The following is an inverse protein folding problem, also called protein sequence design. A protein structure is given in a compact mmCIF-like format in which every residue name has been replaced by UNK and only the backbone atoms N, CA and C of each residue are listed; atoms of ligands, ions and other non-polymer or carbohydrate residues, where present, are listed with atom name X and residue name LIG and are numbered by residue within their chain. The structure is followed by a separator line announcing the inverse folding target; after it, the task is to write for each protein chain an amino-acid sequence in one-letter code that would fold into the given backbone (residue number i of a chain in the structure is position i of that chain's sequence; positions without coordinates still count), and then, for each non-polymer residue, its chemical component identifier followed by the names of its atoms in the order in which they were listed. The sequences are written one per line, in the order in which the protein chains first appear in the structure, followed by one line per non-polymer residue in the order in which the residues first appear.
data_IF_226366482501
#
_entry.id   IF_226366482501
#
_cell.length_a   1.000
_cell.length_b   1.000
_cell.length_c   1.000
_cell.angle_alpha   90.00
_cell.angle_beta   90.00
_cell.angle_gamma   90.00
#
_symmetry.space_group_name_H-M   'P 1'
#
loop_
_entity.id
_entity.type
_entity.pdbx_description
1 polymer ?
#
# COMPACT_ATOMS: atom_id res chain seq x y z
N UNK A 1 33.15 9.18 7.58
CA UNK A 1 32.60 8.80 6.26
C UNK A 1 32.50 7.57 5.46
N UNK A 2 31.21 6.96 5.91
CA UNK A 2 30.74 5.52 5.20
C UNK A 2 30.12 6.36 4.37
N UNK A 3 30.90 5.20 3.21
CA UNK A 3 30.66 5.71 1.56
C UNK A 3 29.74 4.30 1.27
N UNK A 4 29.10 4.22 0.55
CA UNK A 4 28.37 3.17 -0.34
C UNK A 4 28.89 2.81 -1.30
N UNK A 5 29.64 2.18 -1.84
CA UNK A 5 30.88 2.21 -2.85
C UNK A 5 30.60 0.35 -3.24
N UNK A 6 29.67 -0.42 -3.87
CA UNK A 6 29.31 -1.62 -3.69
C UNK A 6 29.85 -2.18 -4.59
N UNK A 7 30.38 -1.58 -5.58
CA UNK A 7 31.30 -2.48 -6.45
C UNK A 7 32.69 -2.10 -6.60
N UNK A 8 33.28 -0.73 -7.13
CA UNK A 8 34.73 -0.14 -6.96
C UNK A 8 35.43 0.42 -5.69
N UNK A 9 34.71 -0.64 -4.95
CA UNK A 9 35.41 -0.21 -3.83
C UNK A 9 37.15 -0.20 -3.33
N UNK A 10 37.96 -0.89 -4.28
CA UNK A 10 39.45 -0.72 -4.41
C UNK A 10 39.92 0.61 -5.09
N UNK A 11 39.09 1.04 -6.18
CA UNK A 11 38.99 2.39 -6.68
C UNK A 11 39.15 3.58 -5.64
N UNK A 12 38.09 3.55 -4.87
CA UNK A 12 37.57 4.38 -3.87
C UNK A 12 38.47 4.32 -2.80
N UNK A 13 39.18 3.31 -2.16
CA UNK A 13 40.15 3.07 -1.25
C UNK A 13 41.41 3.47 -1.84
N UNK A 14 42.06 3.25 -2.96
CA UNK A 14 43.10 3.95 -3.70
C UNK A 14 42.93 5.33 -4.03
N UNK A 15 41.72 5.49 -4.28
CA UNK A 15 41.67 7.64 -4.31
C UNK A 15 41.64 8.05 -3.03
N UNK A 16 41.33 7.58 -1.96
CA UNK A 16 40.88 8.11 -0.70
C UNK A 16 42.30 8.10 0.26
N UNK A 17 43.14 6.82 -0.13
CA UNK A 17 44.44 7.36 0.51
C UNK A 17 45.13 8.05 -0.48
N UNK A 18 45.16 7.89 -1.73
CA UNK A 18 45.90 9.27 -2.61
C UNK A 18 45.56 10.37 -1.74
N UNK A 19 44.50 10.72 -1.46
CA UNK A 19 44.24 11.94 -1.29
C UNK A 19 44.69 12.05 -0.11
N UNK A 20 44.09 11.33 1.10
CA UNK A 20 44.53 11.50 2.77
C UNK A 20 46.68 11.23 2.59
N UNK A 21 47.19 11.03 1.72
CA UNK A 21 48.48 10.57 1.46
C UNK A 21 49.49 12.29 0.54
N UNK A 22 48.32 12.82 0.38
CA UNK A 22 48.93 13.90 -0.02
C UNK A 22 48.59 15.24 0.64
N UNK A 23 47.99 15.20 1.60
CA UNK A 23 46.86 15.70 2.95
C UNK A 23 45.92 17.06 2.18
N UNK A 24 44.97 16.24 0.86
CA UNK A 24 43.90 16.77 0.00
C UNK A 24 42.85 16.21 1.45
N UNK A 25 42.93 15.41 2.27
CA UNK A 25 41.88 14.97 2.96
C UNK A 25 42.77 15.31 4.52
N UNK A 26 41.93 16.09 5.36
CA UNK A 26 43.07 15.97 6.46
C UNK A 26 42.96 14.43 7.69
N UNK A 27 44.10 14.14 8.12
CA UNK A 27 43.95 12.58 8.95
C UNK A 27 43.00 13.08 10.08
N UNK A 28 42.67 14.10 10.42
CA UNK A 28 41.26 14.66 11.30
C UNK A 28 40.29 14.59 11.02
N UNK A 29 39.71 14.18 9.55
CA UNK A 29 38.48 13.67 9.15
C UNK A 29 38.60 12.50 8.82
N UNK A 30 39.21 11.54 8.78
CA UNK A 30 39.32 10.36 9.12
C UNK A 30 39.36 9.65 10.29
N UNK A 31 39.94 10.08 11.19
CA UNK A 31 40.11 9.82 12.78
C UNK A 31 37.99 10.53 13.51
N UNK A 32 37.61 11.20 12.45
CA UNK A 32 35.87 11.46 13.08
C UNK A 32 35.76 10.54 12.56
N UNK A 33 35.51 10.01 10.92
CA UNK A 33 34.42 9.17 10.20
C UNK A 33 34.56 8.09 11.04
N UNK A 34 36.23 7.23 10.79
CA UNK A 34 36.40 6.12 12.03
C UNK A 34 35.75 6.44 13.48
N UNK A 35 36.27 6.93 13.78
CA UNK A 35 35.57 7.36 15.56
C UNK A 35 34.06 7.07 15.51
N UNK A 36 33.22 7.64 14.43
CA UNK A 36 31.80 7.34 14.15
C UNK A 36 31.51 6.18 14.03
N UNK A 37 32.22 5.28 13.34
CA UNK A 37 31.85 4.14 13.06
C UNK A 37 32.40 3.12 14.09
N UNK A 38 33.10 2.88 14.66
CA UNK A 38 33.91 2.39 15.55
C UNK A 38 32.79 2.95 16.78
N UNK A 39 32.23 3.76 17.08
CA UNK A 39 31.63 3.72 18.02
C UNK A 39 30.28 3.17 18.41
N UNK A 40 29.73 3.42 16.63
CA UNK A 40 28.35 2.54 16.43
C UNK A 40 28.38 1.02 17.02
N UNK A 41 29.32 0.20 16.30
CA UNK A 41 30.07 -1.29 16.58
C UNK A 41 29.90 -1.52 18.10
N UNK A 42 30.83 -0.40 18.53
CA UNK A 42 31.15 -0.70 19.81
C UNK A 42 29.61 -0.95 20.48
N UNK A 43 29.13 0.29 20.45
CA UNK A 43 27.56 0.61 21.32
C UNK A 43 26.63 -0.31 20.98
N UNK A 44 26.96 -0.98 19.87
CA UNK A 44 25.65 -1.76 19.73
C UNK A 44 26.19 -3.81 19.71
N UNK A 45 27.16 -3.20 20.62
CA UNK A 45 28.04 -4.48 21.15
C UNK A 45 28.34 -5.91 19.93
N UNK A 46 28.52 -5.17 18.39
CA UNK A 46 28.47 -6.18 17.77
C UNK A 46 29.99 -6.64 17.57
N UNK A 47 30.96 -5.94 18.38
CA UNK A 47 32.49 -6.89 19.01
C UNK A 47 31.70 -8.11 20.02
N UNK A 48 31.32 -8.16 20.41
CA UNK A 48 30.81 -8.76 21.46
C UNK A 48 29.94 -10.57 21.04
N UNK A 49 29.14 -9.69 20.33
CA UNK A 49 28.24 -10.59 19.11
C UNK A 49 28.62 -10.44 17.75
N UNK A 50 29.08 -10.86 17.03
CA UNK A 50 29.40 -10.62 15.72
C UNK A 50 28.80 -11.66 14.61
N UNK A 51 28.04 -12.70 15.38
CA UNK A 51 27.71 -13.80 14.67
C UNK A 51 26.25 -13.58 15.03
N UNK A 52 25.69 -14.00 13.77
CA UNK A 52 24.21 -14.09 13.64
C UNK A 52 23.52 -15.23 14.75
N UNK A 53 22.50 -15.19 15.80
CA UNK A 53 21.99 -16.01 16.60
C UNK A 53 21.01 -16.84 15.80
N UNK A 54 21.16 -18.42 15.81
CA UNK A 54 20.17 -19.22 14.71
C UNK A 54 18.98 -19.50 15.76
N UNK A 55 18.61 -19.04 16.95
CA UNK A 55 17.23 -19.03 17.29
C UNK A 55 16.35 -17.97 17.05
N UNK A 56 17.01 -17.20 16.92
CA UNK A 56 16.08 -16.13 15.93
C UNK A 56 15.49 -16.56 14.70
N UNK A 57 15.93 -17.94 14.32
CA UNK A 57 15.67 -17.60 13.01
C UNK A 57 13.68 -18.12 12.71
N UNK A 58 13.46 -18.57 13.98
CA UNK A 58 11.52 -18.32 13.90
C UNK A 58 10.98 -17.69 13.81
N UNK A 59 11.85 -16.07 13.53
CA UNK A 59 11.23 -14.43 14.14
C UNK A 59 10.86 -14.26 12.69
N UNK A 60 10.93 -14.80 11.67
CA UNK A 60 11.19 -14.61 10.23
C UNK A 60 9.53 -14.65 9.87
N UNK A 61 8.65 -13.90 9.61
CA UNK A 61 7.46 -14.01 9.70
C UNK A 61 6.36 -14.49 10.73
N UNK A 62 6.47 -14.66 11.71
CA UNK A 62 5.95 -14.68 12.78
C UNK A 62 4.58 -14.72 13.13
N UNK A 63 3.66 -15.39 13.24
CA UNK A 63 2.49 -14.83 13.62
C UNK A 63 2.27 -13.50 14.32
N UNK A 64 2.94 -13.59 15.52
CA UNK A 64 2.77 -12.43 16.50
C UNK A 64 3.41 -11.03 15.60
N UNK A 65 4.45 -10.97 14.51
CA UNK A 65 4.39 -10.14 13.54
C UNK A 65 3.51 -9.87 12.38
N UNK A 66 2.99 -10.54 12.53
CA UNK A 66 1.53 -10.69 11.04
C UNK A 66 0.28 -10.49 11.63
N UNK A 67 0.07 -10.16 12.83
CA UNK A 67 -1.09 -9.45 13.42
C UNK A 67 -0.30 -8.09 13.62
N UNK A 68 0.64 -7.64 13.84
CA UNK A 68 1.15 -6.41 14.06
C UNK A 68 0.94 -6.14 12.52
N UNK A 69 1.25 -6.37 11.84
CA UNK A 69 1.17 -5.96 10.36
C UNK A 69 -0.46 -5.98 10.04
N UNK A 70 -0.84 -6.67 10.26
CA UNK A 70 -2.46 -7.23 9.86
C UNK A 70 -3.08 -5.52 10.37
N UNK A 71 -2.67 -5.26 11.91
CA UNK A 71 -3.21 -4.41 13.05
C UNK A 71 -2.47 -2.93 11.68
N UNK A 72 -1.44 -2.78 11.34
CA UNK A 72 -1.13 -1.36 10.82
C UNK A 72 -2.15 -1.49 9.14
N UNK A 73 -2.42 -2.48 8.74
CA UNK A 73 -2.83 -2.17 7.67
C UNK A 73 -4.52 -1.63 8.14
N UNK A 74 -5.25 -2.35 8.67
CA UNK A 74 -6.49 -1.60 9.14
C UNK A 74 -6.30 -0.30 9.62
N UNK A 75 -5.27 0.18 10.38
CA UNK A 75 -5.56 1.56 10.52
C UNK A 75 -4.85 2.33 9.91
N UNK A 76 -4.10 2.22 8.43
CA UNK A 76 -3.77 3.14 7.57
C UNK A 76 -4.99 3.31 6.54
N UNK A 77 -6.14 2.02 6.56
CA UNK A 77 -6.77 2.76 5.30
C UNK A 77 -7.59 3.79 5.72
N UNK A 78 -7.50 4.59 4.37
CA UNK A 78 -8.56 5.68 4.68
C UNK A 78 -10.10 5.70 4.06
N UNK A 79 -11.23 5.76 4.86
CA UNK A 79 -12.06 6.12 3.95
C UNK A 79 -12.87 7.53 2.83
N UNK A 80 -12.82 7.64 2.04
CA UNK A 80 -12.93 8.44 1.61
C UNK A 80 -14.12 9.33 1.38
N UNK A 81 -14.79 7.71 0.29
CA UNK A 81 -16.42 8.56 0.32
C UNK A 81 -17.31 6.80 0.84
N UNK A 82 -18.36 7.33 1.35
CA UNK A 82 -19.03 5.74 2.13
C UNK A 82 -20.74 6.01 1.69
N UNK A 83 -21.42 5.87 0.52
CA UNK A 83 -22.07 6.17 -0.08
C UNK A 83 -22.41 7.65 -0.98
N UNK A 84 -23.74 7.29 -1.97
CA UNK A 84 -24.29 8.60 -2.66
C UNK A 84 -24.89 9.56 -2.27
N UNK A 85 -24.98 9.41 -0.89
CA UNK A 85 -25.81 10.34 -0.30
C UNK A 85 -24.85 10.57 1.51
N UNK A 86 -24.98 10.94 1.83
CA UNK A 86 -24.71 11.19 3.40
C UNK A 86 -25.72 10.35 4.60
N UNK A 87 -26.79 10.23 4.64
CA UNK A 87 -27.53 9.01 4.78
C UNK A 87 -27.69 7.47 4.71
N UNK A 88 -26.89 7.35 3.77
CA UNK A 88 -26.81 5.55 3.36
C UNK A 88 -25.47 5.38 3.65
N UNK A 89 -24.81 4.83 4.61
CA UNK A 89 -23.35 4.40 4.36
C UNK A 89 -23.57 2.84 3.58
N UNK A 90 -22.78 2.41 2.42
CA UNK A 90 -22.08 1.02 2.10
C UNK A 90 -21.38 0.42 3.43
N UNK A 91 -20.33 1.09 3.39
CA UNK A 91 -19.85 0.24 4.60
C UNK A 91 -19.56 0.69 6.11
N UNK A 92 -19.88 -0.65 6.84
CA UNK A 92 -19.49 -1.90 6.49
C UNK A 92 -20.63 -2.56 6.06
N UNK A 93 -19.95 -3.70 4.79
CA UNK A 93 -20.59 -4.96 4.43
C UNK A 93 -21.08 -5.85 5.52
N UNK A 94 -22.07 -5.84 4.87
CA UNK A 94 -22.50 -7.40 5.55
C UNK A 94 -21.85 -8.50 5.24
N UNK A 95 -21.15 -9.50 6.59
CA UNK A 95 -20.78 -11.20 5.79
C UNK A 95 -21.77 -11.53 5.54
N UNK A 96 -23.09 -11.05 5.66
CA UNK A 96 -24.03 -12.72 5.02
C UNK A 96 -24.29 -12.11 4.14
N UNK A 97 -24.47 -12.57 2.80
CA UNK A 97 -24.95 -12.19 1.70
C UNK A 97 -25.71 -13.34 0.90
N UNK A 98 -26.24 -13.49 -0.13
CA UNK A 98 -26.50 -14.10 -1.37
C UNK A 98 -25.39 -14.69 -2.10
N UNK A 99 -25.13 -13.31 -2.58
CA UNK A 99 -23.79 -13.35 -3.87
C UNK A 99 -23.04 -12.37 -3.97
N UNK A 100 -21.35 -12.09 -3.70
CA UNK A 100 -20.92 -10.83 -4.03
C UNK A 100 -20.27 -11.08 -4.95
N UNK A 101 -19.59 -9.65 -5.65
CA UNK A 101 -18.65 -10.03 -6.77
C UNK A 101 -17.49 -9.43 -5.82
N UNK A 102 -15.96 -9.84 -6.83
CA UNK A 102 -14.98 -9.23 -6.13
C UNK A 102 -13.84 -9.21 -7.45
N UNK A 103 -13.54 -7.81 -8.01
CA UNK A 103 -12.77 -7.73 -8.75
C UNK A 103 -11.74 -6.99 -9.42
N UNK A 104 -11.28 -6.69 -10.26
CA UNK A 104 -9.69 -5.58 -10.30
C UNK A 104 -8.54 -6.52 -10.58
N UNK A 105 -7.46 -6.14 -10.98
CA UNK A 105 -6.11 -6.43 -11.20
C UNK A 105 -5.16 -6.81 -9.82
N UNK A 106 -5.71 -5.86 -8.79
CA UNK A 106 -5.11 -6.03 -7.51
C UNK A 106 -5.59 -7.01 -6.59
N UNK A 107 -7.08 -7.41 -6.61
CA UNK A 107 -7.83 -8.30 -5.68
C UNK A 107 -6.97 -9.27 -5.19
N UNK A 108 -6.71 -10.23 -6.44
CA UNK A 108 -5.49 -11.27 -6.15
C UNK A 108 -4.52 -11.64 -5.91
N UNK A 109 -3.39 -10.57 -6.10
CA UNK A 109 -1.74 -10.18 -6.41
C UNK A 109 -1.44 -9.95 -5.24
N UNK A 110 -0.88 -10.80 -4.78
CA UNK A 110 -0.09 -10.22 -3.31
C UNK A 110 1.57 -9.32 -3.46
N UNK A 111 2.09 -8.94 -4.54
CA UNK A 111 2.86 -8.33 -5.01
C UNK A 111 2.20 -7.09 -4.88
N UNK A 112 1.19 -6.93 -5.78
CA UNK A 112 0.73 -5.36 -6.19
C UNK A 112 0.13 -4.80 -5.20
N UNK A 113 -0.54 -5.78 -3.69
CA UNK A 113 -0.28 -4.98 -2.59
C UNK A 113 0.73 -4.73 -1.85
N UNK A 114 2.18 -5.56 -1.76
CA UNK A 114 3.18 -5.09 -1.50
C UNK A 114 3.91 -3.78 -2.52
N UNK A 115 3.85 -3.87 -3.46
CA UNK A 115 4.90 -2.45 -4.14
C UNK A 115 6.14 -3.12 -4.44
N UNK A 116 6.78 -1.79 -4.20
CA UNK A 116 8.49 -2.19 -4.58
C UNK A 116 9.08 -2.10 -3.18
N UNK A 117 10.31 -2.72 -2.86
CA UNK A 117 10.90 -2.86 -2.19
C UNK A 117 10.46 -4.29 -1.75
N UNK A 118 9.78 -5.21 -2.12
CA UNK A 118 9.27 -6.70 -1.88
C UNK A 118 10.07 -7.71 -2.56
N UNK A 119 10.70 -8.52 -1.89
CA UNK A 119 11.25 -9.85 -2.67
C UNK A 119 12.68 -9.15 -3.53
N UNK A 120 11.99 -8.10 -4.40
CA UNK A 120 12.56 -7.44 -5.52
C UNK A 120 13.03 -5.79 -5.48
N UNK A 121 13.98 -5.39 -5.95
CA UNK A 121 13.80 -4.09 -5.87
C UNK A 121 12.68 -3.11 -6.04
N UNK A 122 12.20 -3.23 -7.63
CA UNK A 122 10.90 -3.34 -8.16
C UNK A 122 9.60 -3.47 -7.62
N UNK A 123 10.16 -4.57 -6.56
CA UNK A 123 8.44 -5.23 -6.66
C UNK A 123 8.11 -6.42 -8.19
N UNK A 124 7.65 -7.25 -7.43
CA UNK A 124 7.34 -7.98 -9.07
C UNK A 124 5.43 -8.71 -8.40
N UNK A 125 4.50 -8.48 -9.42
CA UNK A 125 3.16 -9.32 -9.21
C UNK A 125 3.20 -10.76 -9.04
N UNK A 126 1.89 -11.03 -8.61
CA UNK A 126 1.92 -12.32 -8.31
C UNK A 126 1.77 -12.69 -6.90
N UNK A 127 1.50 -13.98 -6.71
CA UNK A 127 1.75 -14.56 -5.46
C UNK A 127 2.50 -15.77 -4.62
N UNK A 128 3.67 -16.29 -5.74
CA UNK A 128 4.32 -17.22 -5.64
C UNK A 128 5.68 -17.20 -4.79
N UNK A 129 5.97 -15.99 -4.83
CA UNK A 129 7.14 -14.72 -4.12
C UNK A 129 7.64 -15.11 -2.84
N UNK A 130 6.26 -14.67 -2.40
CA UNK A 130 6.41 -14.23 -0.56
C UNK A 130 4.92 -14.96 0.34
N UNK A 131 5.16 -15.20 1.55
CA UNK A 131 3.91 -15.51 2.09
C UNK A 131 2.84 -14.65 2.65
N UNK A 132 1.62 -14.64 2.96
CA UNK A 132 0.47 -13.44 2.51
C UNK A 132 -0.99 -13.79 2.37
N UNK A 133 -1.39 -13.02 2.39
CA UNK A 133 -3.22 -13.23 2.61
C UNK A 133 -3.44 -11.83 1.11
N UNK A 134 -3.99 -12.50 0.14
CA UNK A 134 -4.39 -11.54 -0.65
C UNK A 134 -5.73 -11.21 -0.17
N UNK A 135 -6.40 -9.27 -0.70
CA UNK A 135 -7.60 -9.48 -0.27
C UNK A 135 -8.81 -10.25 -0.86
N UNK A 136 -8.48 -10.78 -2.22
CA UNK A 136 -9.70 -11.69 -2.53
C UNK A 136 -9.31 -12.89 -1.18
N UNK A 137 -8.95 -13.43 -1.08
CA UNK A 137 -8.29 -14.44 0.33
C UNK A 137 -9.11 -14.32 1.57
N UNK A 138 -8.70 -12.71 2.06
CA UNK A 138 -9.12 -12.59 3.06
C UNK A 138 -10.83 -12.12 3.01
N UNK A 139 -10.85 -11.48 1.88
CA UNK A 139 -13.08 -11.44 1.96
C UNK A 139 -13.76 -13.06 1.81
N UNK A 140 -12.59 -14.07 0.99
CA UNK A 140 -13.29 -15.59 1.41
C UNK A 140 -13.47 -15.80 2.66
N UNK A 141 -12.09 -15.90 3.27
CA UNK A 141 -12.60 -15.87 4.39
C UNK A 141 -12.98 -15.13 5.89
N UNK A 142 -13.63 -14.21 5.35
CA UNK A 142 -14.25 -13.05 6.20
C UNK A 142 -15.60 -13.63 6.28
N UNK A 143 -16.35 -13.56 5.10
CA UNK A 143 -17.55 -13.73 4.85
C UNK A 143 -17.98 -14.93 5.22
N UNK A 144 -19.67 -14.94 5.77
CA UNK A 144 -20.53 -15.73 6.30
C UNK A 144 -20.31 -17.26 5.14
N UNK A 145 -20.01 -18.53 5.49
CA UNK A 145 -19.99 -19.53 4.65
C UNK A 145 -21.10 -19.86 3.61
N UNK A 146 -22.40 -19.15 3.86
CA UNK A 146 -23.13 -19.37 3.00
C UNK A 146 -23.04 -18.13 2.07
N UNK A 147 -22.22 -17.14 2.03
CA UNK A 147 -22.16 -16.22 0.97
C UNK A 147 -21.20 -16.42 -0.60
N UNK A 148 -21.91 -16.51 -1.66
CA UNK A 148 -21.10 -17.04 -2.71
C UNK A 148 -20.14 -16.09 -2.91
N UNK A 149 -18.86 -16.01 -3.03
CA UNK A 149 -18.07 -14.83 -3.80
C UNK A 149 -17.28 -15.47 -4.85
N UNK A 150 -17.70 -14.80 -5.69
CA UNK A 150 -17.35 -15.11 -6.85
C UNK A 150 -15.75 -13.32 -7.65
N UNK A 151 -15.22 -14.24 -8.47
CA UNK A 151 -13.86 -13.79 -8.61
C UNK A 151 -13.77 -13.54 -10.47
N UNK A 152 -13.36 -12.10 -10.39
CA UNK A 152 -13.44 -11.92 -12.08
C UNK A 152 -12.22 -10.77 -12.03
N UNK A 153 -11.48 -10.80 -12.65
CA UNK A 153 -10.55 -9.88 -12.53
C UNK A 153 -10.97 -8.45 -13.47
N UNK A 154 -11.56 -8.66 -14.23
CA UNK A 154 -12.02 -7.83 -15.44
C UNK A 154 -13.21 -8.07 -16.54
N UNK A 155 -14.32 -8.30 -15.01
CA UNK A 155 -15.35 -8.73 -16.13
C UNK A 155 -15.84 -7.49 -16.96
N UNK A 156 -16.75 -8.04 -17.61
CA UNK A 156 -17.06 -7.28 -19.03
C UNK A 156 -19.03 -7.30 -18.12
N UNK A 157 -19.84 -5.68 -18.88
CA UNK A 157 -21.02 -5.25 -18.40
C UNK A 157 -21.83 -6.48 -18.03
N UNK A 158 -21.95 -7.46 -18.78
CA UNK A 158 -23.08 -8.59 -19.36
C UNK A 158 -22.94 -9.30 -18.32
N UNK A 159 -21.76 -10.40 -18.06
CA UNK A 159 -21.20 -10.47 -16.54
C UNK A 159 -21.72 -10.24 -15.07
N UNK A 160 -21.62 -8.69 -15.61
CA UNK A 160 -21.61 -8.04 -13.92
C UNK A 160 -23.61 -7.88 -13.85
N UNK A 161 -23.85 -7.95 -15.07
CA UNK A 161 -25.62 -7.57 -14.83
C UNK A 161 -26.04 -8.74 -14.84
N UNK A 162 -25.66 -9.77 -15.59
CA UNK A 162 -26.71 -10.95 -15.31
C UNK A 162 -25.87 -11.66 -13.86
N UNK A 163 -25.26 -11.24 -13.22
CA UNK A 163 -24.22 -12.15 -12.12
C UNK A 163 -25.65 -11.52 -10.49
N UNK A 164 -26.52 -10.35 -10.65
CA UNK A 164 -27.79 -10.05 -9.41
C UNK A 164 -26.27 -9.98 -8.34
N UNK A 165 -25.66 -9.05 -8.21
CA UNK A 165 -24.75 -9.74 -7.12
C UNK A 165 -25.36 -8.39 -5.86
N UNK A 166 -25.17 -8.90 -4.73
CA UNK A 166 -25.18 -7.38 -3.35
C UNK A 166 -24.82 -7.10 -3.57
N UNK A 167 -23.60 -6.94 -3.28
CA UNK A 167 -22.64 -6.14 -3.77
C UNK A 167 -21.33 -6.10 -4.47
N UNK A 168 -20.70 -5.21 -4.72
CA UNK A 168 -19.00 -5.87 -5.22
C UNK A 168 -18.12 -5.04 -4.43
N UNK A 169 -16.70 -5.77 -4.60
CA UNK A 169 -15.77 -4.93 -4.05
C UNK A 169 -14.52 -4.74 -5.09
N UNK A 170 -14.02 -3.76 -5.78
CA UNK A 170 -13.20 -3.74 -6.70
C UNK A 170 -11.76 -2.95 -6.40
N UNK A 171 -10.83 -4.20 -6.43
CA UNK A 171 -9.33 -3.77 -6.18
C UNK A 171 -8.48 -3.37 -6.94
N UNK A 172 -7.99 -2.22 -7.53
CA UNK A 172 -7.14 -1.47 -8.55
C UNK A 172 -6.09 -0.67 -7.60
N UNK A 173 -5.04 -0.34 -9.17
CA UNK A 173 -3.93 0.08 -8.58
C UNK A 173 -2.98 0.57 -9.27
N UNK A 174 -1.55 1.01 -8.63
CA UNK A 174 -0.32 1.18 -9.45
C UNK A 174 -0.22 -0.38 -9.12
N UNK A 175 0.90 -0.81 -10.24
CA UNK A 175 1.82 -1.63 -10.59
C UNK A 175 3.01 -1.32 -9.30
N UNK A 176 3.99 -2.38 -9.05
CA UNK A 176 4.77 -2.29 -8.06
C UNK A 176 6.04 -1.22 -9.09
N UNK A 177 6.90 -0.37 -8.38
CA UNK A 177 7.78 0.14 -8.66
C UNK A 177 8.83 1.02 -7.50
N UNK A 178 10.26 0.99 -7.38
CA UNK A 178 11.18 1.62 -6.72
C UNK A 178 12.26 2.90 -7.39
N UNK A 179 11.77 3.94 -6.70
CA UNK A 179 12.46 5.12 -7.12
C UNK A 179 12.48 5.74 -8.34
N UNK A 180 13.31 6.20 -9.50
CA UNK A 180 13.26 6.25 -10.90
C UNK A 180 11.89 5.90 -11.06
N UNK A 181 11.90 4.20 -11.47
CA UNK A 181 10.81 3.93 -12.33
C UNK A 181 9.18 4.10 -11.80
N UNK A 182 9.30 4.59 -10.47
CA UNK A 182 7.98 5.90 -9.85
C UNK A 182 7.87 6.86 -10.53
N UNK A 183 8.29 7.88 -10.92
CA UNK A 183 8.41 8.70 -11.56
C UNK A 183 7.83 9.09 -12.79
N UNK A 184 6.22 9.83 -12.40
CA UNK A 184 5.05 9.59 -13.28
C UNK A 184 4.51 10.86 -12.97
N UNK A 185 4.24 11.78 -13.94
CA UNK A 185 3.94 13.19 -14.25
C UNK A 185 1.99 13.07 -14.18
N UNK A 186 1.61 12.03 -14.87
CA UNK A 186 -0.03 11.61 -15.00
C UNK A 186 -0.74 11.54 -13.58
N UNK A 187 -0.05 10.48 -12.81
CA UNK A 187 -0.68 9.96 -11.58
C UNK A 187 -1.94 9.26 -11.89
N UNK A 188 -2.16 8.46 -13.46
CA UNK A 188 -3.72 8.06 -13.70
C UNK A 188 -3.89 6.84 -13.00
N UNK A 189 -5.20 6.08 -12.00
CA UNK A 189 -4.56 4.47 -12.58
C UNK A 189 -4.55 3.90 -13.39
N UNK A 190 -3.67 2.97 -13.59
CA UNK A 190 -3.64 2.06 -14.82
C UNK A 190 -3.94 1.29 -15.49
N UNK A 191 -4.85 1.16 -16.60
CA UNK A 191 -6.11 0.34 -17.26
C UNK A 191 -5.44 -1.31 -16.69
N UNK A 192 -6.47 -1.80 -17.03
CA UNK A 192 -8.00 -2.12 -16.47
C UNK A 192 -8.69 -1.36 -15.60
N UNK A 193 -8.09 -0.87 -14.89
CA UNK A 193 -8.67 0.27 -13.25
C UNK A 193 -9.73 0.95 -13.71
N UNK A 194 -9.54 1.96 -14.16
CA UNK A 194 -10.77 2.82 -14.92
C UNK A 194 -12.02 2.37 -15.42
N UNK A 195 -11.35 1.13 -16.12
CA UNK A 195 -12.64 0.48 -16.84
C UNK A 195 -13.08 -0.33 -16.25
N UNK A 196 -12.64 -1.53 -15.49
CA UNK A 196 -13.37 -2.34 -14.07
C UNK A 196 -14.37 -1.63 -13.07
N UNK A 197 -13.66 0.07 -12.84
CA UNK A 197 -14.51 0.68 -12.31
C UNK A 197 -15.81 1.04 -12.61
N UNK A 198 -15.56 1.60 -13.27
CA UNK A 198 -16.90 1.70 -14.21
C UNK A 198 -17.83 0.69 -14.62
N UNK A 199 -17.78 -0.46 -15.19
CA UNK A 199 -18.34 -1.40 -15.78
C UNK A 199 -18.95 -1.76 -14.19
N UNK A 200 -18.58 -2.08 -13.15
CA UNK A 200 -18.65 -3.12 -12.11
C UNK A 200 -19.54 -1.65 -10.90
N UNK A 201 -19.31 -0.23 -11.16
CA UNK A 201 -19.83 0.22 -10.05
C UNK A 201 -21.08 1.39 -10.72
N UNK A 202 -21.39 1.02 -11.95
CA UNK A 202 -22.96 1.26 -12.76
C UNK A 202 -23.41 0.27 -12.73
N UNK A 203 -23.33 -1.01 -12.77
CA UNK A 203 -24.23 -2.01 -12.31
C UNK A 203 -24.47 -2.35 -11.12
N UNK A 204 -23.48 -2.19 -10.37
CA UNK A 204 -23.91 -2.88 -8.54
C UNK A 204 -23.39 -2.20 -7.50
N UNK A 205 -23.77 -1.63 -6.75
CA UNK A 205 -23.48 -1.01 -5.67
C UNK A 205 -21.99 -1.17 -5.22
N UNK A 206 -20.98 -0.71 -5.43
CA UNK A 206 -19.52 -1.10 -5.37
C UNK A 206 -18.57 -0.14 -4.48
N UNK A 207 -17.62 -0.71 -3.53
CA UNK A 207 -16.77 0.03 -2.90
C UNK A 207 -15.32 -0.87 -3.75
N UNK A 208 -14.41 0.78 -3.91
CA UNK A 208 -13.49 0.49 -4.98
C UNK A 208 -12.45 1.05 -3.50
N UNK A 209 -11.52 -0.02 -3.68
CA UNK A 209 -9.80 -0.53 -2.93
C UNK A 209 -8.89 0.07 -3.98
N UNK A 210 -8.58 1.74 -3.41
CA UNK A 210 -7.34 1.69 -4.43
C UNK A 210 -5.79 1.46 -3.89
N UNK A 211 -5.27 0.61 -3.95
CA UNK A 211 -3.58 0.42 -3.99
C UNK A 211 -2.79 1.18 -4.70
N UNK A 212 -1.85 2.06 -3.99
CA UNK A 212 -1.54 2.94 -4.46
C UNK A 212 -0.14 3.39 -3.86
N UNK A 213 0.75 3.60 -4.21
CA UNK A 213 2.09 4.32 -3.28
C UNK A 213 1.89 6.19 -2.74
N UNK A 214 0.58 6.25 -3.28
CA UNK A 214 0.37 7.73 -3.29
C UNK A 214 -1.33 8.60 -3.89
N UNK A 215 -1.19 9.47 -3.34
CA UNK A 215 -2.78 10.34 -4.25
C UNK A 215 -2.59 10.15 -5.86
N UNK A 216 -3.51 9.63 -6.48
CA UNK A 216 -3.68 9.52 -8.21
C UNK A 216 -4.82 10.28 -8.57
N UNK A 217 -5.11 10.41 -9.61
CA UNK A 217 -6.56 11.10 -10.55
C UNK A 217 -7.52 10.28 -10.49
N UNK A 218 -8.32 10.34 -9.33
CA UNK A 218 -9.40 10.00 -8.86
C UNK A 218 -11.05 10.65 -9.30
N UNK A 219 -11.02 11.73 -9.45
CA UNK A 219 -11.81 12.76 -9.37
C UNK A 219 -13.21 12.38 -10.89
N UNK A 220 -12.60 12.04 -11.56
CA UNK A 220 -13.27 11.35 -13.18
C UNK A 220 -14.54 10.26 -12.61
N UNK A 221 -14.00 9.54 -11.34
CA UNK A 221 -14.35 8.09 -11.60
C UNK A 221 -15.04 8.11 -9.75
N UNK A 222 -15.14 8.71 -8.74
CA UNK A 222 -15.89 9.26 -7.77
C UNK A 222 -17.20 9.72 -7.39
N UNK A 223 -17.69 9.66 -8.82
CA UNK A 223 -19.18 9.54 -9.18
C UNK A 223 -19.74 8.44 -9.23
N UNK A 224 -18.78 7.45 -9.72
CA UNK A 224 -19.46 5.65 -9.58
C UNK A 224 -19.85 4.87 -8.37
N UNK A 225 -18.46 5.23 -8.12
CA UNK A 225 -18.01 4.26 -6.76
C UNK A 225 -19.12 5.02 -5.75
N UNK A 226 -19.70 3.87 -4.71
CA UNK A 226 -20.38 3.89 -3.72
C UNK A 226 -19.79 4.42 -2.25
N UNK A 227 -18.21 3.67 -2.35
CA UNK A 227 -17.55 3.76 -1.69
C UNK A 227 -16.32 3.73 -2.01
N UNK A 228 -15.07 4.56 -1.42
CA UNK A 228 -13.99 4.30 -2.11
C UNK A 228 -13.01 4.66 -0.52
N UNK A 229 -11.91 3.41 -0.69
CA UNK A 229 -10.91 3.55 -0.18
C UNK A 229 -9.78 3.41 -0.37
N UNK A 230 -8.73 4.43 0.22
CA UNK A 230 -7.41 4.26 0.21
C UNK A 230 -7.14 3.27 0.51
N UNK A 231 -6.01 2.65 0.36
CA UNK A 231 -5.61 1.38 0.99
C UNK A 231 -3.74 1.60 0.84
N UNK A 232 -3.43 2.07 0.02
CA UNK A 232 -1.76 2.74 0.02
C UNK A 232 -1.21 1.36 -0.46
N UNK A 233 -0.08 1.20 -0.04
CA UNK A 233 0.58 -0.55 -0.11
C UNK A 233 0.31 -1.31 1.10
N UNK A 234 -0.44 -1.95 1.13
CA UNK A 234 -0.94 -2.50 3.04
C UNK A 234 0.34 -4.09 2.89
N UNK A 235 1.07 -4.62 1.87
CA UNK A 235 2.02 -5.69 2.27
C UNK A 235 0.99 -6.53 2.78
N UNK A 236 1.82 -7.97 3.31
CA UNK A 236 1.24 -9.06 3.24
C UNK A 236 0.37 -9.42 3.68
N UNK A 237 -0.48 -8.80 4.55
CA UNK A 237 -1.76 -8.96 5.59
C UNK A 237 -2.88 -8.69 4.97
N UNK A 238 -3.46 -8.90 3.58
CA UNK A 238 -4.66 -8.51 3.46
C UNK A 238 -5.93 -8.78 3.96
N UNK A 239 -6.09 -9.28 5.01
CA UNK A 239 -7.00 -9.64 5.95
C UNK A 239 -7.12 -8.40 6.73
N UNK A 240 -6.25 -7.44 6.89
CA UNK A 240 -6.33 -5.87 7.53
C UNK A 240 -7.39 -5.37 6.87
N UNK A 241 -7.46 -4.95 5.33
CA UNK A 241 -8.66 -4.66 4.65
C UNK A 241 -9.92 -5.24 4.77
N UNK A 242 -10.00 -6.73 4.90
CA UNK A 242 -11.61 -7.16 5.20
C UNK A 242 -12.07 -7.15 6.69
N UNK A 243 -10.84 -6.66 7.89
CA UNK A 243 -11.39 -6.02 8.81
C UNK A 243 -12.28 -5.15 9.03
N UNK A 244 -11.75 -3.58 8.29
CA UNK A 244 -12.42 -2.92 8.41
C UNK A 244 -13.83 -2.86 7.02
N UNK A 245 -13.40 -3.31 6.07
CA UNK A 245 -14.83 -3.27 5.33
C UNK A 245 -15.63 -4.24 5.43
N UNK A 246 -15.60 -5.12 6.56
CA UNK A 246 -16.82 -6.14 7.22
C UNK A 246 -17.19 -5.68 8.51
N UNK A 247 -16.44 -4.45 9.03
CA UNK A 247 -16.47 -3.66 10.00
C UNK A 247 -16.61 -4.46 11.20
N UNK A 248 -15.28 -5.85 11.35
CA UNK A 248 -14.79 -6.06 12.59
C UNK A 248 -13.97 -4.87 13.71
N UNK A 249 -13.79 -3.65 12.47
CA UNK A 249 -12.96 -2.58 12.75
C UNK A 249 -13.41 -1.37 12.53
N UNK A 250 -13.42 -0.25 12.91
CA UNK A 250 -13.56 1.00 12.60
C UNK A 250 -12.51 1.36 11.73
N UNK A 251 -12.96 2.24 10.40
CA UNK A 251 -12.08 3.15 9.87
C UNK A 251 -11.97 4.14 10.69
N UNK A 252 -10.18 4.43 11.18
CA UNK A 252 -10.05 5.60 11.39
C UNK A 252 -8.44 6.24 10.72
N UNK A 253 -8.28 6.13 9.29
CA UNK A 253 -6.98 6.08 9.06
C UNK A 253 -7.23 8.00 8.50
N UNK A 254 -6.81 8.61 8.18
CA UNK A 254 -6.21 9.84 8.08
C UNK A 254 -5.35 10.32 7.39
N UNK A 255 -5.60 10.61 5.79
CA UNK A 255 -4.95 11.19 4.66
C UNK A 255 -3.55 11.58 5.22
N UNK A 256 -2.21 11.35 5.18
CA UNK A 256 -1.02 11.89 5.60
C UNK A 256 -0.80 13.05 4.61
N UNK A 257 -1.09 12.85 3.06
CA UNK A 257 -1.14 13.36 2.64
C UNK A 257 -2.33 14.37 1.39
N UNK A 258 -1.93 15.60 1.03
CA UNK A 258 -3.18 15.88 0.37
C UNK A 258 -3.57 15.22 -0.93
N UNK A 259 -4.51 15.40 -1.36
CA UNK A 259 -5.33 14.65 -2.28
C UNK A 259 -5.64 15.30 -3.39
N UNK A 260 -5.13 15.38 -4.70
CA UNK A 260 -5.10 16.35 -5.42
C UNK A 260 -6.26 16.05 -6.31
N UNK A 261 -6.56 17.58 -7.03
CA UNK A 261 -8.37 16.85 -8.01
C UNK A 261 -7.52 17.22 -9.74
N UNK A 262 -6.54 17.82 -9.75
CA UNK A 262 -5.33 17.74 -11.31
C UNK A 262 -4.08 17.86 -10.34
N UNK A 263 -3.44 16.66 -11.89
CA UNK A 263 -2.18 16.82 -11.42
C UNK A 263 -1.31 18.46 -11.96
N UNK A 264 -1.76 19.42 -12.44
CA UNK A 264 -1.58 20.70 -12.89
C UNK A 264 -1.81 21.67 -11.35
N UNK A 265 -2.11 21.26 -11.05
CA UNK A 265 -1.62 22.08 -9.21
C UNK A 265 -0.95 21.21 -8.57
N UNK A 266 0.19 20.20 -8.89
CA UNK A 266 1.58 19.90 -8.46
C UNK A 266 2.93 20.58 -8.48
N UNK A 267 3.31 21.04 -7.67
CA UNK A 267 3.38 20.71 -6.22
C UNK A 267 2.54 21.87 -5.15
N UNK A 268 1.29 21.33 -4.17
CA UNK A 268 0.08 21.95 -3.75
C UNK A 268 0.65 20.70 -2.51
N UNK A 269 0.77 21.62 -1.40
CA UNK A 269 0.60 21.20 0.10
C UNK A 269 -0.05 22.13 0.93
N UNK A 270 -0.29 21.45 2.35
CA UNK A 270 -1.32 22.10 3.12
C UNK A 270 -0.73 23.22 3.68
N UNK A 271 -0.98 24.69 3.80
CA UNK A 271 -0.86 25.56 4.12
C UNK A 271 -0.40 26.32 3.17
N UNK A 272 -0.17 26.10 1.62
CA UNK A 272 -0.16 27.01 0.18
C UNK A 272 -0.95 27.98 -0.13
N UNK A 273 -0.71 29.37 -0.16
CA UNK A 273 -2.08 30.03 -0.90
C UNK A 273 -3.29 29.71 -1.98
N UNK A 274 -2.45 28.68 -2.75
CA UNK A 274 -3.24 27.75 -4.06
C UNK A 274 -3.97 26.31 -3.67
N UNK A 275 -3.96 25.99 -2.17
CA UNK A 275 -4.65 25.11 -1.34
C UNK A 275 -6.04 25.06 -1.47
N UNK A 276 -6.21 24.15 -2.87
CA UNK A 276 -7.65 23.59 -3.38
C UNK A 276 -7.49 21.81 -3.35
N UNK A 277 -7.51 21.53 -2.51
CA UNK A 277 -7.60 19.65 -2.52
C UNK A 277 -8.95 19.12 -2.79
N UNK A 278 -8.66 17.60 -3.53
CA UNK A 278 -10.20 16.90 -3.41
C UNK A 278 -10.34 16.28 -1.99
N UNK A 279 -9.43 15.95 -1.77
CA UNK A 279 -9.46 15.61 -0.24
C UNK A 279 -8.48 16.45 0.49
N UNK A 280 -8.58 17.02 1.34
CA UNK A 280 -7.38 17.88 2.19
C UNK A 280 -6.65 16.86 2.86
N UNK A 281 -5.53 17.66 3.49
CA UNK A 281 -4.58 16.93 4.03
C UNK A 281 -5.43 16.18 5.40
N UNK A 282 -5.17 15.28 6.47
CA UNK A 282 -6.09 15.10 7.84
C UNK A 282 -7.78 14.56 6.97
N UNK A 283 -7.78 14.71 6.14
CA UNK A 283 -9.36 14.13 5.73
C UNK A 283 -9.84 12.36 5.87
N UNK A 284 -10.47 11.87 6.38
CA UNK A 284 -10.66 10.31 6.53
C UNK A 284 -11.94 10.72 7.22
N UNK A 285 -13.08 9.62 6.68
CA UNK A 285 -14.43 9.36 7.20
C UNK A 285 -13.72 7.94 8.23
N UNK A 286 -15.10 8.23 9.11
CA UNK A 286 -14.93 7.16 10.54
C UNK A 286 -16.10 6.11 9.84
N UNK A 287 -15.70 5.05 10.58
CA UNK A 287 -17.17 3.89 10.93
C UNK A 287 -16.76 3.07 12.09
N UNK A 288 -17.83 3.18 12.63
CA UNK A 288 -18.05 1.88 14.21
C UNK A 288 -18.06 0.44 13.88
N UNK A 289 -17.12 -0.38 14.67
CA UNK A 289 -17.11 -1.71 14.63
C UNK A 289 -18.85 -2.16 14.84
N UNK A 290 -19.36 -3.37 13.90
CA UNK A 290 -20.38 -3.96 14.28
C UNK A 290 -20.40 -4.65 15.23
N UNK A 291 -21.00 -5.30 16.33
CA UNK A 291 -21.07 -6.01 17.14
C UNK A 291 -21.78 -7.13 16.39
#
# INVERSE_FOLDING_TARGET
MQVMVPFAYTEFIDDLTYQVKNNIIPMSRIDDAVYRILRVKFTMGLFENPFADPSLAGELGSHEHREVAREAVRKSLVLLKNGKSASTPLLPLPKKAGKILVAGSHADNLGNQCGGWTITWQGEPGNNNTAGTTILSAIKSTVDPGTKVVYDEDPDSSAVDAGEYDYAVVVVGEPPYAETAGDNLNLTIPEPGPAVIQTVCESVKCVVVLISGRPLVVEPYIGAMDAFVAAWLPGSEGQGVADVLFGDYGFTGKLPRTWFRSVDQLPMNVGDEHYDPLFPFGFGLTTEARK
#
